data_IF_661579329059
#
_entry.id   IF_661579329059
#
_cell.length_a   1.000
_cell.length_b   1.000
_cell.length_c   1.000
_cell.angle_alpha   90.00
_cell.angle_beta   90.00
_cell.angle_gamma   90.00
#
_symmetry.space_group_name_H-M   'P 1'
#
loop_
_entity.id
_entity.type
_entity.pdbx_description
1 polymer ?
#
# COMPACT_ATOMS: atom_id res chain seq x y z
N UNK A 1 -6.47 6.61 -5.07
CA UNK A 1 -7.08 6.32 -4.07
C UNK A 1 -5.47 5.88 -3.02
N UNK A 2 -4.55 5.98 -3.86
CA UNK A 2 -2.75 5.53 -3.19
C UNK A 2 -2.38 6.60 -2.03
N UNK A 3 -2.52 7.74 -2.46
CA UNK A 3 -1.74 8.66 -1.91
C UNK A 3 -2.55 8.61 -0.27
N UNK A 4 -3.47 8.45 0.24
CA UNK A 4 -4.43 8.24 1.15
C UNK A 4 -3.77 7.61 2.26
N UNK A 5 -3.21 6.38 1.42
CA UNK A 5 -2.35 5.32 2.23
C UNK A 5 -1.45 6.07 3.11
N UNK A 6 -0.54 7.09 2.57
CA UNK A 6 0.40 7.56 3.02
C UNK A 6 0.13 8.07 4.22
N UNK A 7 -0.92 9.35 4.39
CA UNK A 7 -1.71 9.75 5.51
C UNK A 7 -1.37 8.88 6.92
N UNK A 8 -2.15 7.45 6.07
CA UNK A 8 -2.15 6.61 7.46
C UNK A 8 -1.02 6.09 7.72
N UNK A 9 0.19 5.86 6.86
CA UNK A 9 0.85 5.25 7.11
C UNK A 9 1.77 6.01 8.05
N UNK A 10 2.46 7.42 7.49
CA UNK A 10 2.94 8.27 8.76
C UNK A 10 2.29 8.44 9.98
N UNK A 11 1.03 8.71 10.15
CA UNK A 11 0.26 8.13 11.22
C UNK A 11 0.03 6.94 11.99
N UNK A 12 1.08 6.09 11.74
CA UNK A 12 0.90 4.66 12.18
C UNK A 12 -0.06 3.80 12.19
N UNK A 13 -1.04 4.32 12.16
CA UNK A 13 -2.69 3.57 11.23
C UNK A 13 -1.92 2.98 10.61
N UNK A 14 -1.62 1.71 10.51
CA UNK A 14 -1.28 0.62 9.83
C UNK A 14 -2.60 -0.18 9.11
N UNK A 15 -3.53 -0.11 10.25
CA UNK A 15 -5.10 -0.85 9.40
C UNK A 15 -6.07 -0.14 8.54
N UNK A 16 -5.56 1.29 8.48
CA UNK A 16 -6.12 2.42 7.40
C UNK A 16 -5.24 2.30 6.05
N UNK A 17 -4.11 2.04 6.59
CA UNK A 17 -2.87 2.39 5.33
C UNK A 17 -3.32 1.11 4.13
N UNK A 18 -3.55 -0.07 5.01
CA UNK A 18 -3.81 -1.17 4.42
C UNK A 18 -5.20 -1.46 3.91
N UNK A 19 -5.73 -0.70 4.39
CA UNK A 19 -7.15 -0.53 3.74
C UNK A 19 -7.78 0.60 2.42
N UNK A 20 -6.66 1.38 2.97
CA UNK A 20 -6.45 2.56 1.51
C UNK A 20 -5.95 1.68 0.14
N UNK A 21 -4.92 1.25 0.92
CA UNK A 21 -3.86 0.26 -0.06
C UNK A 21 -4.60 -0.85 -1.61
N UNK A 22 -5.34 -1.83 -0.28
CA UNK A 22 -6.28 -2.43 -0.92
C UNK A 22 -7.57 -1.61 -1.88
N UNK A 23 -7.78 -0.52 -1.27
CA UNK A 23 -9.26 0.33 -2.55
C UNK A 23 -8.12 0.65 -3.83
N UNK A 24 -6.79 0.75 -3.07
CA UNK A 24 -6.23 1.55 -4.45
C UNK A 24 -6.10 -0.01 -5.83
N UNK A 25 -5.79 -0.64 -5.33
CA UNK A 25 -6.23 -1.83 -6.06
C UNK A 25 -7.86 -2.79 -6.95
N UNK A 26 -7.94 -2.11 -6.16
CA UNK A 26 -9.72 -2.67 -6.47
C UNK A 26 -9.90 -1.30 -7.67
N UNK A 27 -9.70 -0.30 -7.34
CA UNK A 27 -9.52 1.30 -8.08
C UNK A 27 -8.39 1.21 -9.58
N UNK A 28 -7.78 0.12 -9.40
CA UNK A 28 -6.37 0.03 -10.57
C UNK A 28 -6.05 1.72 -10.15
N UNK A 29 -5.88 2.33 -9.01
CA UNK A 29 -4.54 3.08 -8.81
C UNK A 29 -3.47 3.36 -9.76
N UNK A 30 -3.01 4.85 -10.86
CA UNK A 30 -2.24 4.88 -10.87
C UNK A 30 -0.78 4.90 -10.31
N UNK A 31 -1.14 4.96 -8.72
CA UNK A 31 0.21 5.34 -7.75
C UNK A 31 0.75 3.85 -7.41
N UNK A 32 -0.41 2.59 -7.93
CA UNK A 32 0.24 1.39 -7.29
C UNK A 32 1.43 1.00 -8.25
N UNK A 33 1.64 1.77 -9.60
CA UNK A 33 3.04 1.26 -10.40
C UNK A 33 4.40 1.34 -9.45
N UNK A 34 4.09 2.55 -7.82
CA UNK A 34 5.44 2.79 -7.06
C UNK A 34 5.30 1.94 -5.51
N UNK A 35 4.06 0.94 -6.13
CA UNK A 35 4.10 0.40 -4.32
C UNK A 35 5.48 -0.72 -4.04
N UNK A 36 5.90 -0.83 -4.93
CA UNK A 36 6.96 -1.38 -4.98
C UNK A 36 8.29 -1.01 -4.13
N UNK A 37 8.55 0.04 -4.31
CA UNK A 37 9.79 1.32 -4.57
C UNK A 37 9.44 2.72 -3.62
N UNK A 38 8.06 2.66 -3.17
CA UNK A 38 8.04 4.02 -2.20
C UNK A 38 8.12 3.59 -0.87
N UNK A 39 9.28 5.06 -0.73
CA UNK A 39 9.98 4.68 0.71
C UNK A 39 8.73 4.56 1.56
N UNK A 40 7.97 5.87 1.95
CA UNK A 40 6.52 5.93 2.51
C UNK A 40 5.96 5.03 2.98
N UNK A 41 6.34 3.29 2.39
CA UNK A 41 5.30 2.24 2.87
C UNK A 41 6.62 1.48 3.35
N UNK A 42 7.73 1.84 3.49
CA UNK A 42 8.78 1.03 4.39
C UNK A 42 8.63 0.70 5.79
N UNK A 43 7.40 0.91 6.13
CA UNK A 43 6.97 0.70 7.57
C UNK A 43 6.43 -0.33 7.05
N UNK A 44 5.83 -0.44 6.27
CA UNK A 44 4.14 -1.62 6.00
C UNK A 44 4.95 -2.56 5.31
N UNK A 45 6.09 -2.83 4.85
CA UNK A 45 6.86 -3.56 3.68
C UNK A 45 7.19 -5.23 4.99
N UNK A 46 7.23 -4.89 6.28
CA UNK A 46 7.97 -6.18 6.97
C UNK A 46 6.41 -6.75 7.46
N UNK A 47 5.41 -6.28 7.27
CA UNK A 47 3.74 -6.63 7.08
C UNK A 47 3.42 -7.61 6.15
N UNK A 48 3.10 -8.65 6.34
CA UNK A 48 2.38 -10.01 5.63
C UNK A 48 1.29 -9.31 4.67
N UNK A 49 0.29 -8.65 5.74
CA UNK A 49 -0.50 -7.47 4.27
C UNK A 49 0.07 -6.85 3.38
N UNK A 50 1.27 -6.56 3.32
CA UNK A 50 1.73 -5.99 2.36
C UNK A 50 2.19 -6.95 1.02
N UNK A 51 3.12 -7.81 1.34
CA UNK A 51 3.37 -8.78 0.35
C UNK A 51 1.85 -9.77 0.20
N UNK A 52 0.47 -9.63 0.04
CA UNK A 52 -0.30 -10.28 -0.15
C UNK A 52 -0.87 -9.00 -1.32
N UNK A 53 -0.88 -7.76 -0.82
CA UNK A 53 -1.47 -6.54 -1.75
C UNK A 53 -0.29 -6.58 -2.89
N UNK A 54 1.08 -6.76 -2.75
CA UNK A 54 1.83 -7.09 -4.02
C UNK A 54 1.68 -8.23 -4.86
N UNK A 55 1.19 -9.51 -4.22
CA UNK A 55 0.83 -10.64 -5.00
C UNK A 55 -0.42 -10.26 -6.03
N UNK A 56 -1.46 -9.49 -5.54
CA UNK A 56 -2.69 -8.62 -6.07
C UNK A 56 -2.44 -7.98 -7.16
N UNK A 57 -1.23 -7.15 -7.55
CA UNK A 57 -0.79 -6.48 -8.33
C UNK A 57 0.18 -6.78 -9.41
N UNK A 58 0.51 -8.25 -8.87
CA UNK A 58 1.88 -8.85 -10.04
C UNK A 58 3.36 -8.24 -9.33
N UNK A 59 3.51 -7.80 -8.64
CA UNK A 59 4.93 -7.33 -7.98
C UNK A 59 5.69 -8.30 -7.19
N UNK A 60 5.39 -9.44 -6.72
CA UNK A 60 6.18 -10.06 -5.78
C UNK A 60 7.39 -10.98 -6.94
#
# INVERSE_FOLDING_TARGET
PYYIAFIHTGLGDKEQAFAWLRRACDTQSEGLTWLAVDPFLDSLRTDPQFTEIMGRVGLE
#
